data_IF_939314510196
#
_entry.id   IF_939314510196
#
_cell.length_a   1.000
_cell.length_b   1.000
_cell.length_c   1.000
_cell.angle_alpha   90.00
_cell.angle_beta   90.00
_cell.angle_gamma   90.00
#
_symmetry.space_group_name_H-M   'P 1'
#
loop_
_entity.id
_entity.type
_entity.pdbx_description
1 polymer ?
#
# COMPACT_ATOMS: atom_id res chain seq x y z
N UNK A 1 -36.74 -20.32 41.31
CA UNK A 1 -37.12 -20.17 39.95
C UNK A 1 -36.94 -18.71 39.44
N UNK A 2 -35.20 -18.68 39.27
CA UNK A 2 -34.77 -17.06 39.14
C UNK A 2 -33.81 -17.12 37.67
N UNK A 3 -33.74 -18.52 36.80
CA UNK A 3 -32.84 -18.68 35.84
C UNK A 3 -32.68 -18.18 34.25
N UNK A 4 -34.34 -18.18 33.89
CA UNK A 4 -34.49 -18.00 32.70
C UNK A 4 -34.77 -16.46 32.20
N UNK A 5 -34.69 -15.28 33.19
CA UNK A 5 -34.95 -14.02 32.90
C UNK A 5 -33.28 -13.34 32.62
N UNK A 6 -32.06 -14.70 33.73
CA UNK A 6 -30.83 -13.60 33.31
C UNK A 6 -30.68 -14.63 31.93
N UNK A 7 -30.92 -15.20 31.57
CA UNK A 7 -30.31 -15.36 30.38
C UNK A 7 -30.68 -14.95 29.24
N UNK A 8 -32.07 -14.62 29.04
CA UNK A 8 -32.17 -13.27 27.82
C UNK A 8 -32.09 -12.24 28.30
N UNK A 9 -31.80 -11.49 29.14
CA UNK A 9 -30.92 -9.94 29.25
C UNK A 9 -29.82 -10.32 28.61
N UNK A 10 -29.11 -11.60 29.08
CA UNK A 10 -27.31 -11.84 28.54
C UNK A 10 -27.72 -11.81 27.08
N UNK A 11 -28.51 -12.21 26.64
CA UNK A 11 -28.73 -12.64 25.48
C UNK A 11 -28.96 -11.65 24.24
N UNK A 12 -30.09 -10.67 24.72
CA UNK A 12 -30.06 -9.27 24.19
C UNK A 12 -28.97 -8.31 25.03
N UNK A 13 -28.75 -8.22 25.78
CA UNK A 13 -27.06 -6.90 26.12
C UNK A 13 -26.36 -7.71 25.11
N UNK A 14 -25.60 -8.91 24.57
CA UNK A 14 -24.70 -9.46 23.53
C UNK A 14 -25.42 -9.02 22.20
N UNK A 15 -26.50 -9.25 21.86
CA UNK A 15 -27.00 -8.71 20.63
C UNK A 15 -26.66 -7.11 20.66
N UNK A 16 -27.68 -6.52 21.67
CA UNK A 16 -26.99 -4.65 21.53
C UNK A 16 -26.30 -4.67 21.50
N UNK A 17 -24.94 -5.55 21.95
CA UNK A 17 -23.61 -4.91 22.00
C UNK A 17 -22.67 -5.04 20.24
N UNK A 18 -23.47 -6.24 19.65
CA UNK A 18 -23.35 -6.55 18.20
C UNK A 18 -23.54 -5.46 17.02
N UNK A 19 -24.61 -5.05 17.68
CA UNK A 19 -25.30 -4.00 16.96
C UNK A 19 -24.50 -2.44 16.80
N UNK A 20 -23.96 -2.20 17.94
CA UNK A 20 -23.08 -1.03 18.29
C UNK A 20 -21.74 -1.19 17.63
N UNK A 21 -20.97 -1.70 17.12
CA UNK A 21 -20.20 -2.09 16.28
C UNK A 21 -20.24 -1.14 15.19
N UNK A 22 -20.34 -0.10 14.88
CA UNK A 22 -20.23 0.85 13.65
C UNK A 22 -19.67 -0.29 12.53
N UNK A 23 -19.69 -0.77 11.44
CA UNK A 23 -19.83 -1.29 9.94
C UNK A 23 -18.46 -0.15 9.67
N UNK A 24 -17.01 -0.20 10.41
CA UNK A 24 -16.09 0.82 10.44
C UNK A 24 -15.74 0.44 8.73
N UNK A 25 -15.96 1.11 7.60
CA UNK A 25 -15.52 0.86 6.73
C UNK A 25 -14.04 1.84 6.29
N UNK A 26 -12.75 1.41 6.45
CA UNK A 26 -11.91 2.12 5.95
C UNK A 26 -11.46 2.61 5.02
N UNK A 27 -11.87 3.10 3.95
CA UNK A 27 -11.19 3.12 2.58
C UNK A 27 -9.99 4.00 2.59
N UNK A 28 -8.98 3.09 2.21
CA UNK A 28 -7.89 3.45 2.18
C UNK A 28 -7.47 4.86 1.29
N UNK A 29 -6.34 5.64 2.03
CA UNK A 29 -6.62 7.13 1.51
C UNK A 29 -6.04 7.62 -0.04
N UNK A 30 -6.98 8.12 -0.29
CA UNK A 30 -6.90 8.73 -1.85
C UNK A 30 -5.64 9.49 -1.85
N UNK A 31 -4.33 8.92 -2.93
CA UNK A 31 -3.44 9.79 -3.54
C UNK A 31 -3.83 10.82 -4.40
N UNK A 32 -3.42 12.36 -3.75
CA UNK A 32 -3.41 13.30 -4.47
C UNK A 32 -2.68 12.89 -6.07
N UNK A 33 -3.42 12.91 -7.29
CA UNK A 33 -2.90 13.45 -8.51
C UNK A 33 -1.53 14.35 -8.31
N UNK A 34 -0.11 13.73 -8.64
CA UNK A 34 0.93 15.03 -8.64
C UNK A 34 1.71 14.44 -9.88
N UNK A 35 2.35 15.43 -10.54
CA UNK A 35 3.40 15.68 -11.76
C UNK A 35 4.73 15.18 -11.01
N UNK A 36 4.61 15.19 -10.12
CA UNK A 36 6.36 14.53 -9.38
C UNK A 36 6.19 13.37 -8.87
N UNK A 37 6.34 12.70 -9.07
CA UNK A 37 6.83 10.86 -9.23
C UNK A 37 8.30 10.26 -8.34
N UNK A 38 7.20 9.32 -7.50
CA UNK A 38 8.75 8.61 -7.42
C UNK A 38 8.14 6.92 -7.70
N UNK A 39 9.49 6.11 -8.47
CA UNK A 39 9.36 5.15 -9.02
C UNK A 39 9.37 4.02 -8.17
N UNK A 40 8.63 3.36 -8.34
CA UNK A 40 8.95 1.82 -7.46
C UNK A 40 8.94 0.70 -8.22
N UNK A 41 10.32 -0.08 -8.44
CA UNK A 41 10.31 -1.26 -8.75
C UNK A 41 9.82 -2.17 -8.09
N UNK A 42 9.32 -2.68 -8.59
CA UNK A 42 8.42 -4.24 -7.68
C UNK A 42 9.25 -5.65 -8.38
N UNK A 43 9.10 -7.06 -7.60
CA UNK A 43 9.16 -7.72 -7.88
C UNK A 43 7.55 -9.29 -7.71
N UNK A 44 7.33 -9.21 -8.60
CA UNK A 44 5.88 -10.07 -8.59
C UNK A 44 6.34 -11.14 -9.25
N UNK A 45 6.24 -12.35 -8.54
CA UNK A 45 6.35 -13.92 -9.17
C UNK A 45 5.61 -14.49 -8.54
N UNK A 46 4.68 -15.10 -9.80
CA UNK A 46 3.40 -16.19 -9.07
C UNK A 46 4.65 -17.77 -8.53
N UNK A 47 5.76 -17.92 -8.58
CA UNK A 47 6.61 -19.14 -8.58
C UNK A 47 8.10 -18.65 -7.89
N UNK A 48 8.26 -17.54 -7.52
CA UNK A 48 8.95 -17.15 -6.22
C UNK A 48 9.24 -18.19 -5.36
N UNK A 49 10.01 -18.21 -4.66
CA UNK A 49 10.46 -19.34 -3.28
C UNK A 49 10.44 -18.11 -1.96
N UNK A 50 10.83 -16.77 -2.50
CA UNK A 50 10.42 -16.10 -1.20
C UNK A 50 8.94 -15.48 -1.21
N UNK A 51 8.76 -15.28 0.60
CA UNK A 51 7.42 -15.16 1.14
C UNK A 51 6.98 -13.97 0.66
N UNK A 52 5.58 -13.80 -0.25
CA UNK A 52 5.02 -13.25 -1.12
C UNK A 52 4.44 -11.97 -0.42
N UNK A 53 4.43 -12.12 1.75
CA UNK A 53 4.10 -11.85 1.97
C UNK A 53 4.77 -10.60 2.75
N UNK A 54 6.21 -10.04 2.78
CA UNK A 54 7.48 -9.47 2.83
C UNK A 54 7.13 -8.03 1.55
N UNK A 55 6.71 -8.54 0.20
CA UNK A 55 6.54 -8.00 -0.76
C UNK A 55 5.19 -6.62 -0.47
N UNK A 56 4.22 -7.49 -0.27
CA UNK A 56 2.73 -6.95 0.54
C UNK A 56 3.28 -6.25 1.51
N UNK A 57 3.88 -5.99 2.38
CA UNK A 57 4.35 -5.68 3.68
C UNK A 57 5.21 -3.96 3.21
N UNK A 58 5.64 -4.37 1.91
CA UNK A 58 7.26 -3.39 1.85
C UNK A 58 6.35 -2.19 0.74
N UNK A 59 5.59 -2.46 -0.04
CA UNK A 59 5.02 -1.94 -0.73
C UNK A 59 3.42 -1.08 -0.38
N UNK A 60 2.89 -1.49 0.71
CA UNK A 60 2.28 -1.31 2.17
C UNK A 60 2.53 0.46 2.43
N UNK A 61 3.79 -0.21 3.17
CA UNK A 61 4.70 1.07 3.78
C UNK A 61 5.46 2.33 2.98
N UNK A 62 5.41 1.87 1.66
CA UNK A 62 5.46 2.21 0.70
C UNK A 62 4.59 3.58 0.41
N UNK A 63 3.39 3.04 0.17
CA UNK A 63 2.61 3.33 -0.10
C UNK A 63 1.66 4.48 0.95
N UNK A 64 1.91 3.52 1.98
CA UNK A 64 1.15 4.48 3.41
C UNK A 64 2.64 6.00 3.77
N UNK A 65 4.17 5.80 3.62
CA UNK A 65 5.02 7.04 3.64
C UNK A 65 4.33 8.06 2.31
N UNK A 66 4.07 7.80 1.12
CA UNK A 66 3.43 8.84 0.10
C UNK A 66 2.27 9.74 0.74
N UNK A 67 1.40 8.68 1.11
CA UNK A 67 0.23 9.21 2.01
C UNK A 67 0.53 10.22 3.13
N UNK A 68 1.60 9.74 3.93
CA UNK A 68 1.82 10.73 4.81
C UNK A 68 2.54 11.78 4.78
N UNK A 69 3.36 11.23 3.85
CA UNK A 69 4.18 13.13 2.93
C UNK A 69 2.85 13.67 2.51
N UNK A 70 2.01 13.59 2.21
CA UNK A 70 0.90 14.37 1.47
C UNK A 70 0.39 15.33 2.16
N UNK A 71 -0.04 14.15 3.31
CA UNK A 71 -0.84 15.03 4.67
C UNK A 71 0.14 15.64 5.79
N UNK A 72 1.50 15.69 5.43
CA UNK A 72 2.21 16.33 6.45
C UNK A 72 2.95 17.77 4.94
N UNK A 73 1.93 17.96 4.34
CA UNK A 73 2.26 18.89 3.09
C UNK A 73 4.23 18.73 2.61
N UNK A 74 4.41 17.92 2.79
CA UNK A 74 6.05 17.37 2.11
C UNK A 74 5.96 17.70 0.49
N UNK A 75 6.68 18.52 -0.05
CA UNK A 75 6.08 18.93 -1.10
C UNK A 75 8.09 19.36 -1.87
N UNK A 76 8.32 18.61 -3.03
CA UNK A 76 9.29 19.45 -3.31
C UNK A 76 8.77 20.07 -5.01
N UNK A 77 9.65 21.56 -4.74
CA UNK A 77 9.14 22.82 -6.15
C UNK A 77 7.73 22.99 -5.64
N UNK A 78 6.67 22.81 -4.13
CA UNK A 78 5.78 23.37 -4.09
C UNK A 78 4.56 22.31 -4.53
N UNK A 79 5.00 21.04 -5.38
CA UNK A 79 4.55 19.91 -5.99
C UNK A 79 4.69 18.68 -4.72
N UNK A 80 3.16 17.88 -4.75
CA UNK A 80 3.26 16.88 -4.13
C UNK A 80 3.72 15.83 -4.25
N UNK A 81 4.48 14.79 -3.43
CA UNK A 81 4.85 13.65 -4.12
C UNK A 81 3.82 12.74 -4.29
N UNK A 82 3.68 12.37 -5.52
CA UNK A 82 3.15 11.11 -6.04
C UNK A 82 4.37 9.61 -6.28
N UNK A 83 3.38 8.53 -6.48
CA UNK A 83 4.20 7.45 -6.49
C UNK A 83 3.50 6.63 -7.78
N UNK A 84 4.65 6.09 -8.56
CA UNK A 84 4.29 4.90 -9.86
C UNK A 84 4.87 3.49 -9.70
N UNK A 85 4.45 2.48 -9.60
CA UNK A 85 4.94 1.00 -9.34
C UNK A 85 4.32 0.30 -10.54
N UNK A 86 6.07 -0.48 -10.85
CA UNK A 86 6.19 -1.04 -11.56
C UNK A 86 6.26 -2.84 -11.73
N UNK A 87 5.67 -3.69 -11.94
CA UNK A 87 5.66 -5.34 -11.24
C UNK A 87 7.18 -4.97 -13.03
N UNK A 88 7.82 -6.12 -12.77
CA UNK A 88 9.16 -6.45 -13.40
C UNK A 88 9.36 -7.88 -13.25
N UNK A 89 8.88 -8.74 -12.20
CA UNK A 89 8.77 -10.53 -12.19
C UNK A 89 10.53 -10.65 -12.02
N UNK A 90 11.22 -9.59 -11.76
CA UNK A 90 12.88 -9.43 -10.85
C UNK A 90 13.62 -9.60 -12.39
N UNK A 91 13.48 -9.77 -13.38
CA UNK A 91 13.71 -9.59 -15.04
C UNK A 91 15.02 -8.48 -15.29
N UNK A 92 15.86 -8.16 -15.20
CA UNK A 92 16.71 -6.89 -15.09
C UNK A 92 16.02 -6.59 -16.86
N UNK A 93 16.14 -6.85 -17.69
CA UNK A 93 15.55 -6.29 -18.80
C UNK A 93 14.27 -5.24 -19.06
N UNK A 94 13.17 -6.27 -18.12
CA UNK A 94 11.96 -5.25 -18.10
C UNK A 94 11.69 -4.29 -16.89
N UNK A 95 13.30 -4.78 -15.97
CA UNK A 95 13.21 -3.57 -15.16
C UNK A 95 13.67 -2.34 -16.01
N UNK A 96 14.63 -2.78 -16.76
CA UNK A 96 15.32 -1.32 -17.52
C UNK A 96 14.57 -0.49 -18.83
N UNK A 97 13.71 -1.32 -19.41
CA UNK A 97 12.71 -1.05 -20.31
C UNK A 97 11.72 0.00 -19.59
N UNK A 98 11.30 -1.02 -18.53
CA UNK A 98 10.07 0.02 -18.01
C UNK A 98 10.47 0.82 -16.99
N UNK A 99 11.80 1.26 -16.64
CA UNK A 99 11.99 2.41 -15.90
C UNK A 99 12.41 3.44 -17.34
N UNK A 100 13.00 3.12 -18.48
CA UNK A 100 13.39 4.10 -18.95
C UNK A 100 12.05 4.46 -19.99
N UNK A 101 11.07 3.84 -20.07
CA UNK A 101 10.04 4.11 -20.67
C UNK A 101 9.03 5.13 -19.60
N UNK A 102 9.41 4.83 -18.53
CA UNK A 102 8.68 6.03 -17.55
C UNK A 102 9.23 7.30 -17.06
N UNK A 103 10.42 6.89 -16.58
CA UNK A 103 11.37 7.91 -17.16
C UNK A 103 11.32 9.03 -18.06
N UNK A 104 10.86 9.03 -19.42
CA UNK A 104 10.68 9.39 -20.66
C UNK A 104 9.90 10.05 -20.48
N UNK A 105 8.52 9.72 -19.63
CA UNK A 105 7.03 10.10 -19.70
C UNK A 105 6.27 10.91 -18.77
N UNK A 106 7.39 10.50 -17.45
CA UNK A 106 6.82 11.33 -16.09
C UNK A 106 7.86 11.73 -15.16
N UNK A 107 7.69 12.66 -14.63
CA UNK A 107 8.64 13.50 -13.61
C UNK A 107 8.99 12.69 -12.63
N UNK A 108 10.15 11.53 -12.85
CA UNK A 108 10.51 10.64 -11.70
C UNK A 108 11.99 11.94 -11.22
N UNK A 109 11.71 11.89 -9.82
CA UNK A 109 12.80 12.42 -8.94
C UNK A 109 13.50 11.45 -8.34
N UNK A 110 12.92 10.23 -8.50
CA UNK A 110 13.61 9.07 -7.76
C UNK A 110 13.36 7.89 -7.75
N UNK A 111 13.96 6.93 -7.37
CA UNK A 111 13.93 5.51 -8.17
C UNK A 111 13.54 4.85 -6.54
N UNK A 112 12.87 3.84 -5.76
CA UNK A 112 12.76 3.13 -4.88
C UNK A 112 13.26 2.14 -5.10
N UNK A 113 14.90 1.45 -5.04
CA UNK A 113 15.00 0.40 -6.03
C UNK A 113 13.99 -1.11 -5.78
N UNK A 114 15.16 -2.12 -6.55
CA UNK A 114 14.01 -3.82 -6.83
C UNK A 114 14.45 -4.33 -5.43
N UNK A 115 13.66 -5.02 -5.02
CA UNK A 115 13.93 -5.92 -3.79
C UNK A 115 15.23 -7.14 -3.82
N UNK A 116 15.47 -7.34 -5.54
CA UNK A 116 16.71 -8.22 -5.85
C UNK A 116 17.87 -7.88 -6.19
N UNK A 117 18.71 -7.63 -5.64
CA UNK A 117 19.70 -7.44 -6.31
C UNK A 117 20.21 -8.39 -7.16
N UNK A 118 21.02 -8.53 -8.11
CA UNK A 118 21.80 -9.74 -9.42
C UNK A 118 22.88 -9.49 -9.75
N UNK A 119 23.59 -8.65 -8.56
CA UNK A 119 24.93 -7.98 -8.95
C UNK A 119 25.94 -9.24 -8.23
N UNK A 120 25.46 -10.35 -7.96
CA UNK A 120 26.61 -11.46 -7.14
C UNK A 120 27.00 -12.32 -8.74
#
# INVERSE_FOLDING_TARGET
MASWWSFRCLWLYYILGQFNVLYVRTDWPSLNTSNIQLLSLLYDTPGGSSPLITYVHGFAMFKSAIILAQRYNITIEGEFIGSQSVSTDGIIMDVLQSTCQITSTANIVGIVGPRLSRES
#
